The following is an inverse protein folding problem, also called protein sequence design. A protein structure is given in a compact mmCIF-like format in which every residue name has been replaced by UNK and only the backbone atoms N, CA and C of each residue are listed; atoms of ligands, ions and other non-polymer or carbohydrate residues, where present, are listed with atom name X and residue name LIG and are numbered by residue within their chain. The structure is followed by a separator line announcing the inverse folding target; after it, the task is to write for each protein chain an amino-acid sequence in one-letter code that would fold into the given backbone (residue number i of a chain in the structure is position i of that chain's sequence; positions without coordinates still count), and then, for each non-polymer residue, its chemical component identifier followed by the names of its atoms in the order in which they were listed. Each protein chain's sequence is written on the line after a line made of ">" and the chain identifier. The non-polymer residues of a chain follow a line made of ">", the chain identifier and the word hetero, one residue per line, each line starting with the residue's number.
data_IF_013985417969
#
_entry.id   IF_013985417969
#
_cell.length_a   1.000
_cell.length_b   1.000
_cell.length_c   1.000
_cell.angle_alpha   90.00
_cell.angle_beta   90.00
_cell.angle_gamma   90.00
#
_symmetry.space_group_name_H-M   'P 1'
#
loop_
_entity.id
_entity.type
_entity.pdbx_description
1 polymer ?
#
# COMPACT_ATOMS: atom_id res chain seq x y z
N UNK A 1 -13.51 -11.58 -7.71
CA UNK A 1 -12.37 -11.09 -8.42
C UNK A 1 -11.16 -10.80 -8.22
N UNK A 2 -9.81 -11.08 -8.19
CA UNK A 2 -8.47 -10.97 -7.78
C UNK A 2 -8.00 -9.79 -7.21
N UNK A 3 -8.61 -8.63 -7.75
CA UNK A 3 -8.83 -6.80 -7.27
C UNK A 3 -9.45 -6.59 -6.03
N UNK A 4 -9.99 -7.71 -5.57
CA UNK A 4 -10.63 -7.69 -4.10
C UNK A 4 -9.71 -7.70 -2.87
N UNK A 5 -8.88 -8.83 -3.49
CA UNK A 5 -8.24 -9.81 -2.09
C UNK A 5 -6.88 -8.47 -2.17
N UNK A 6 -6.33 -8.33 -3.11
CA UNK A 6 -5.20 -7.15 -3.36
C UNK A 6 -5.45 -5.98 -2.67
N UNK A 7 -6.94 -5.35 -2.86
CA UNK A 7 -7.12 -3.95 -2.36
C UNK A 7 -7.12 -4.08 -0.47
N UNK A 8 -8.33 -4.90 -0.22
CA UNK A 8 -8.03 -5.59 1.25
C UNK A 8 -7.01 -6.21 1.62
N UNK A 9 -5.97 -6.27 1.37
CA UNK A 9 -4.22 -6.84 1.67
C UNK A 9 -3.41 -5.61 1.82
N UNK A 10 -4.02 -4.60 0.81
CA UNK A 10 -2.96 -3.00 0.80
C UNK A 10 -3.68 -2.63 1.94
N UNK A 11 -4.55 -2.46 1.95
CA UNK A 11 -5.30 -1.85 3.31
C UNK A 11 -4.59 -2.48 5.07
N UNK A 12 -4.57 -3.62 4.68
CA UNK A 12 -4.09 -4.32 5.72
C UNK A 12 -2.14 -3.90 6.15
N UNK A 13 -1.66 -3.87 4.82
CA UNK A 13 -0.21 -3.58 5.32
C UNK A 13 -0.16 -1.61 5.57
N UNK A 14 -0.80 -1.28 4.87
CA UNK A 14 -0.80 0.32 5.51
C UNK A 14 -1.71 0.38 6.92
N UNK A 15 -2.55 -0.10 7.58
CA UNK A 15 -2.79 -0.16 8.51
C UNK A 15 -1.85 -0.67 9.79
N UNK A 16 -1.45 -1.40 9.22
CA UNK A 16 -0.13 -1.78 10.24
C UNK A 16 1.26 -1.54 9.97
N UNK A 17 1.69 0.13 9.12
CA UNK A 17 2.74 0.45 8.77
C UNK A 17 3.17 1.67 9.96
N UNK A 18 4.51 2.05 9.94
CA UNK A 18 4.47 2.64 11.06
C UNK A 18 4.29 4.25 10.34
N UNK A 19 3.72 4.86 11.52
CA UNK A 19 3.24 6.05 10.88
C UNK A 19 4.90 7.20 10.49
N UNK A 20 5.34 6.64 11.39
CA UNK A 20 6.61 7.58 11.71
C UNK A 20 7.90 7.78 10.19
N UNK A 21 7.30 6.26 9.61
CA UNK A 21 7.96 5.96 8.24
C UNK A 21 6.96 4.92 7.41
N UNK A 22 6.06 5.74 6.54
CA UNK A 22 5.06 5.04 6.14
C UNK A 22 5.88 4.44 4.82
N UNK A 23 5.49 3.28 4.68
CA UNK A 23 5.35 2.73 3.35
C UNK A 23 5.13 3.04 1.88
N UNK A 24 6.17 3.45 1.32
CA UNK A 24 6.15 3.79 -0.14
C UNK A 24 5.39 2.41 -1.20
N UNK A 25 5.13 3.32 -1.94
CA UNK A 25 4.12 1.86 -3.23
C UNK A 25 5.24 0.92 -3.93
N UNK A 26 6.42 1.28 -3.66
CA UNK A 26 7.86 0.27 -3.78
C UNK A 26 7.47 -0.90 -2.86
N UNK A 27 7.52 -0.46 -1.43
CA UNK A 27 7.87 -1.20 -0.76
C UNK A 27 6.01 -2.12 -0.56
N UNK A 28 5.39 -1.56 -0.67
CA UNK A 28 3.76 -2.50 -0.58
C UNK A 28 3.90 -3.08 -1.69
N UNK A 29 4.78 -2.79 -2.93
CA UNK A 29 4.69 -3.75 -3.95
C UNK A 29 5.51 -5.19 -3.71
N UNK A 30 6.69 -4.95 -3.46
CA UNK A 30 7.35 -5.55 -2.30
C UNK A 30 6.81 -6.68 -1.87
N UNK A 31 5.92 -6.33 -0.28
CA UNK A 31 5.36 -6.87 0.12
C UNK A 31 4.31 -7.98 -0.56
N UNK A 32 3.32 -7.17 -0.71
CA UNK A 32 2.19 -8.27 -1.99
C UNK A 32 3.09 -9.00 -2.81
N UNK A 33 4.21 -8.57 -3.51
CA UNK A 33 5.12 -9.55 -4.43
C UNK A 33 5.01 -10.78 -3.74
N UNK A 34 6.06 -10.89 -2.38
CA UNK A 34 6.53 -11.44 -1.14
C UNK A 34 5.01 -12.59 -0.75
N UNK A 35 4.00 -12.14 -0.98
CA UNK A 35 2.61 -12.54 -0.47
C UNK A 35 2.32 -13.54 -2.22
N UNK A 36 3.03 -13.63 -2.99
CA UNK A 36 2.54 -14.57 -4.39
C UNK A 36 1.33 -12.97 -5.06
N UNK A 37 1.39 -11.57 -4.71
CA UNK A 37 0.17 -10.72 -5.51
C UNK A 37 1.02 -9.91 -6.31
N UNK A 38 2.08 -10.39 -7.49
CA UNK A 38 2.67 -9.80 -7.80
C UNK A 38 1.96 -8.63 -8.63
N UNK A 39 2.57 -6.91 -8.48
CA UNK A 39 1.60 -6.53 -9.28
C UNK A 39 2.95 -5.10 -9.64
N UNK A 40 2.44 -4.53 -10.25
CA UNK A 40 3.18 -3.34 -10.54
C UNK A 40 2.83 -2.04 -9.53
N UNK A 41 4.05 -1.06 -9.33
CA UNK A 41 3.58 -0.18 -8.35
C UNK A 41 2.33 0.74 -8.66
N UNK A 42 1.84 1.01 -10.67
CA UNK A 42 1.53 1.70 -11.36
C UNK A 42 0.22 1.27 -10.24
N UNK A 43 -0.32 0.04 -10.59
CA UNK A 43 -1.34 -0.65 -9.83
C UNK A 43 -1.64 -0.09 -8.35
N UNK A 44 -0.94 -0.41 -7.89
CA UNK A 44 -0.49 0.16 -6.16
C UNK A 44 -1.09 1.45 -5.93
N UNK A 45 -0.77 2.22 -7.07
CA UNK A 45 -0.53 3.21 -6.29
C UNK A 45 -2.19 4.04 -6.61
N UNK A 46 -2.52 3.29 -7.86
CA UNK A 46 -4.34 3.00 -8.02
C UNK A 46 -4.88 2.80 -7.25
N UNK A 47 -4.80 1.46 -6.49
CA UNK A 47 -5.76 1.12 -5.80
C UNK A 47 -5.55 1.67 -4.05
N UNK A 48 -4.26 2.13 -4.02
CA UNK A 48 -4.20 3.62 -2.68
C UNK A 48 -4.86 4.63 -3.19
N UNK A 49 -5.07 5.30 -4.12
CA UNK A 49 -6.11 6.14 -4.69
C UNK A 49 -7.45 6.18 -4.18
N UNK A 50 -7.79 4.45 -4.68
CA UNK A 50 -9.22 3.97 -4.82
C UNK A 50 -9.84 4.28 -3.04
N UNK A 51 -8.83 3.44 -2.49
CA UNK A 51 -9.14 3.45 -0.85
C UNK A 51 -8.74 4.96 -0.26
N UNK A 52 -8.55 5.85 -1.17
CA UNK A 52 -8.68 7.08 -0.16
C UNK A 52 -6.95 7.24 1.01
N UNK A 53 -6.09 6.14 0.65
CA UNK A 53 -5.06 6.11 1.45
C UNK A 53 -4.26 7.75 1.02
N UNK A 54 -4.00 8.70 1.65
CA UNK A 54 -3.18 9.38 0.83
C UNK A 54 -1.52 8.69 0.23
N UNK A 55 -0.71 10.32 0.01
CA UNK A 55 1.10 9.24 -0.77
C UNK A 55 1.67 9.47 0.78
N UNK A 56 2.72 8.63 1.25
CA UNK A 56 3.56 8.38 1.91
C UNK A 56 4.11 9.89 2.59
N UNK A 57 4.14 10.89 1.97
CA UNK A 57 4.77 12.10 1.82
C UNK A 57 3.79 13.05 3.06
N UNK A 58 2.56 12.79 2.82
CA UNK A 58 1.18 13.33 3.46
C UNK A 58 0.64 12.28 4.96
N UNK A 59 1.65 11.26 5.12
CA UNK A 59 1.17 9.85 5.72
C UNK A 59 1.92 10.24 7.17
N UNK A 60 3.38 10.40 6.49
CA UNK A 60 4.75 10.38 7.83
C UNK A 60 3.79 11.64 8.48
N UNK A 61 3.88 11.17 10.10
CA UNK A 61 3.84 12.51 11.26
C UNK A 61 5.33 12.70 11.48
N UNK A 62 5.58 14.02 11.19
CA UNK A 62 6.21 14.49 11.83
C UNK A 62 6.17 14.65 13.63
N UNK A 63 7.02 14.01 14.08
CA UNK A 63 6.98 14.38 15.64
C UNK A 63 7.86 15.93 15.43
#
# INVERSE_FOLDING_TARGET
>A
PASAAIRHRLAQLVAAENPADPLDDVALTALLSAEGMALARRTVAKFRQELGIPPRARRRQRA
#
